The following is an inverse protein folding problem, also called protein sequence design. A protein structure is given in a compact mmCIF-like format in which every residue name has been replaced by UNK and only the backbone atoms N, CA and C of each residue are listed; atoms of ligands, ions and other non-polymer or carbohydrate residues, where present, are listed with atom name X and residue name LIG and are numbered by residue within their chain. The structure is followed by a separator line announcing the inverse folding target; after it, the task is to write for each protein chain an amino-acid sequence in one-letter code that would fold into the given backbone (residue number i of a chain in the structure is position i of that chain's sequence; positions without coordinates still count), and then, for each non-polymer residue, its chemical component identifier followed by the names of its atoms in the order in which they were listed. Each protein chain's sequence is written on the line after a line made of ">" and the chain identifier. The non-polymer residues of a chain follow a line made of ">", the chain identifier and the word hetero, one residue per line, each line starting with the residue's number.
data_IF_227571338252
#
_entry.id   IF_227571338252
#
_cell.length_a   1.000
_cell.length_b   1.000
_cell.length_c   1.000
_cell.angle_alpha   90.00
_cell.angle_beta   90.00
_cell.angle_gamma   90.00
#
_symmetry.space_group_name_H-M   'P 1'
#
loop_
_entity.id
_entity.type
_entity.pdbx_description
1 polymer ?
#
# COMPACT_ATOMS: atom_id res chain seq x y z
N UNK A 1 -16.07 -0.41 -1.28
CA UNK A 1 -14.99 -0.01 -1.07
C UNK A 1 -14.42 0.86 -2.32
N UNK A 2 -13.87 1.34 -2.17
CA UNK A 2 -12.56 2.09 -3.02
C UNK A 2 -11.41 2.43 -1.91
N UNK A 3 -10.14 2.55 -2.69
CA UNK A 3 -8.81 2.72 -2.04
C UNK A 3 -8.33 3.45 -3.01
N UNK A 4 -7.75 4.62 -2.84
CA UNK A 4 -7.55 6.18 -3.53
C UNK A 4 -8.17 6.52 -4.13
N UNK A 5 -8.49 8.18 -4.46
CA UNK A 5 -9.17 8.68 -5.19
C UNK A 5 -8.55 9.33 -6.44
N UNK A 6 -7.61 9.32 -6.75
CA UNK A 6 -6.61 9.46 -8.64
C UNK A 6 -6.32 10.85 -7.80
N UNK A 7 -5.57 11.56 -9.14
CA UNK A 7 -5.30 12.82 -8.71
C UNK A 7 -6.56 13.64 -9.20
N UNK A 8 -6.50 15.41 -9.03
CA UNK A 8 -7.96 15.94 -9.42
C UNK A 8 -8.25 15.86 -11.31
N UNK A 9 -7.56 15.39 -11.84
CA UNK A 9 -7.65 15.62 -13.11
C UNK A 9 -8.31 14.26 -13.69
N UNK A 10 -8.67 13.37 -12.72
CA UNK A 10 -8.81 11.85 -13.46
C UNK A 10 -10.52 11.39 -13.03
N UNK A 11 -11.35 12.70 -12.90
CA UNK A 11 -12.71 12.49 -12.26
C UNK A 11 -13.53 11.45 -13.58
N UNK A 12 -13.24 11.47 -14.78
CA UNK A 12 -13.64 11.36 -15.33
C UNK A 12 -13.68 9.31 -15.42
N UNK A 13 -12.27 8.76 -15.51
CA UNK A 13 -11.39 7.69 -14.96
C UNK A 13 -12.08 7.27 -13.94
N UNK A 14 -12.51 7.75 -13.00
CA UNK A 14 -12.79 7.13 -11.44
C UNK A 14 -14.59 6.82 -11.77
N UNK A 15 -15.34 7.36 -12.64
CA UNK A 15 -16.16 7.33 -12.75
C UNK A 15 -17.01 5.92 -13.81
N UNK A 16 -15.90 5.82 -14.82
CA UNK A 16 -16.07 4.70 -15.74
C UNK A 16 -15.72 3.74 -15.36
N UNK A 17 -14.56 3.87 -14.30
CA UNK A 17 -14.31 2.29 -13.27
C UNK A 17 -15.21 2.26 -12.33
N UNK A 18 -15.99 3.35 -11.84
CA UNK A 18 -17.17 2.78 -10.60
C UNK A 18 -18.10 2.33 -11.44
N UNK A 19 -18.70 2.84 -12.79
CA UNK A 19 -19.93 2.40 -13.69
C UNK A 19 -19.38 0.73 -14.06
N UNK A 20 -18.41 0.14 -14.57
CA UNK A 20 -17.76 -0.84 -14.74
C UNK A 20 -17.59 -1.82 -13.83
N UNK A 21 -17.53 -1.48 -12.61
CA UNK A 21 -17.96 -2.26 -11.64
C UNK A 21 -18.99 -2.32 -10.85
N UNK A 22 -20.21 -1.73 -11.86
CA UNK A 22 -21.52 -2.04 -11.24
C UNK A 22 -21.78 -0.67 -10.28
N UNK A 23 -21.31 0.34 -10.18
CA UNK A 23 -21.52 1.15 -9.20
C UNK A 23 -21.79 2.46 -10.13
N UNK A 24 -23.00 2.88 -9.93
CA UNK A 24 -23.74 3.91 -10.78
C UNK A 24 -23.61 5.37 -10.00
N UNK A 25 -24.08 5.21 -8.68
CA UNK A 25 -23.96 6.71 -7.83
C UNK A 25 -22.52 6.27 -6.85
N UNK A 26 -22.17 7.47 -6.42
CA UNK A 26 -21.12 7.73 -5.91
C UNK A 26 -21.61 7.34 -4.10
N UNK A 27 -23.04 7.62 -4.00
CA UNK A 27 -23.55 6.95 -2.36
C UNK A 27 -23.63 5.70 -2.25
N UNK A 28 -23.24 4.72 -3.28
CA UNK A 28 -22.96 3.52 -2.97
C UNK A 28 -21.55 3.49 -2.43
N UNK A 29 -20.46 4.03 -2.41
CA UNK A 29 -19.25 4.10 -1.91
C UNK A 29 -19.49 4.39 -0.64
N UNK A 30 -19.56 3.17 0.06
CA UNK A 30 -19.47 3.07 1.96
C UNK A 30 -18.49 3.84 2.70
N UNK A 31 -16.77 3.40 1.88
CA UNK A 31 -15.71 3.72 2.38
C UNK A 31 -14.63 3.85 1.65
N UNK A 32 -13.74 5.15 1.78
CA UNK A 32 -12.89 5.76 0.60
C UNK A 32 -11.41 5.58 1.94
N UNK A 33 -10.51 4.44 1.45
CA UNK A 33 -9.65 4.30 2.29
C UNK A 33 -8.31 5.13 1.56
N UNK A 34 -7.61 5.87 2.08
CA UNK A 34 -6.77 6.88 1.43
C UNK A 34 -5.14 6.47 1.81
N UNK A 35 -4.50 5.82 0.87
CA UNK A 35 -3.32 4.73 1.25
C UNK A 35 -2.30 6.14 1.98
N UNK A 36 -2.06 7.43 1.22
CA UNK A 36 -1.42 8.16 1.65
C UNK A 36 -1.71 9.81 0.89
N UNK A 37 -1.20 11.46 1.52
CA UNK A 37 -1.53 11.88 1.42
C UNK A 37 -0.84 12.79 0.11
N UNK A 38 -0.70 12.27 -1.06
CA UNK A 38 0.06 12.69 -2.11
C UNK A 38 -1.19 13.12 -3.16
N UNK A 39 -1.18 13.80 -3.82
CA UNK A 39 -2.52 14.64 -4.91
C UNK A 39 -3.12 13.96 -5.94
N UNK A 40 -2.12 12.58 -6.32
CA UNK A 40 -2.65 11.90 -7.26
C UNK A 40 -3.01 10.25 -6.34
N UNK A 41 -3.19 10.55 -4.91
CA UNK A 41 -3.73 9.61 -4.35
C UNK A 41 -5.25 9.89 -3.45
N UNK A 42 -5.39 11.10 -3.16
CA UNK A 42 -6.56 11.84 -2.71
C UNK A 42 -6.78 12.98 -3.20
N UNK A 43 -6.22 13.11 -4.60
CA UNK A 43 -7.00 14.69 -5.15
C UNK A 43 -8.71 14.69 -5.77
N UNK A 44 -9.68 13.55 -5.21
CA UNK A 44 -10.72 13.59 -5.56
C UNK A 44 -11.96 13.64 -4.41
N UNK A 45 -11.00 13.39 -3.28
CA UNK A 45 -11.49 13.06 -1.97
C UNK A 45 -12.66 13.83 -1.65
N UNK A 46 -13.14 15.02 -2.54
CA UNK A 46 -14.15 16.03 -2.40
C UNK A 46 -15.67 14.95 -3.23
N UNK A 47 -14.95 13.94 -3.58
CA UNK A 47 -16.07 13.42 -4.46
C UNK A 47 -17.08 12.35 -3.28
N UNK A 48 -16.39 11.78 -2.79
CA UNK A 48 -17.33 10.81 -1.58
C UNK A 48 -17.49 11.32 -0.13
N UNK A 49 -18.37 12.51 -0.18
CA UNK A 49 -19.12 12.90 1.13
C UNK A 49 -19.72 12.19 2.01
N UNK A 50 -20.12 11.07 1.24
CA UNK A 50 -20.85 9.94 2.11
C UNK A 50 -20.24 8.99 3.16
N UNK A 51 -19.12 8.16 1.82
CA UNK A 51 -18.25 7.84 2.62
C UNK A 51 -17.42 7.67 3.71
N UNK A 52 -17.37 7.01 4.88
CA UNK A 52 -16.45 6.82 6.12
C UNK A 52 -14.74 6.52 5.50
N UNK A 53 -14.29 7.85 5.77
CA UNK A 53 -12.55 8.18 5.49
C UNK A 53 -11.93 7.19 6.23
N UNK A 54 -10.73 6.30 5.35
CA UNK A 54 -9.71 5.57 6.47
C UNK A 54 -9.10 6.04 5.65
N UNK A 55 -7.82 6.69 6.78
CA UNK A 55 -6.36 6.87 6.62
C UNK A 55 -5.40 6.74 7.81
N UNK A 56 -4.07 6.74 7.53
CA UNK A 56 -3.48 6.30 8.48
C UNK A 56 -3.23 6.70 9.94
N UNK A 57 -4.42 8.01 10.27
CA UNK A 57 -3.74 8.56 10.93
C UNK A 57 -5.27 7.95 12.35
N UNK A 58 -6.25 7.20 11.58
CA UNK A 58 -7.51 7.05 12.19
C UNK A 58 -7.41 5.26 12.67
N UNK A 59 -6.68 4.31 11.76
CA UNK A 59 -6.52 2.77 12.18
C UNK A 59 -6.24 2.48 13.35
N UNK A 60 -5.36 3.34 14.03
CA UNK A 60 -5.18 2.97 15.61
C UNK A 60 -6.33 3.32 16.46
N UNK A 61 -7.31 3.94 16.26
CA UNK A 61 -8.58 3.82 17.05
C UNK A 61 -8.85 2.46 18.05
N UNK A 62 -9.34 2.59 19.02
CA UNK A 62 -9.44 1.74 20.26
C UNK A 62 -10.82 0.89 19.07
N UNK A 63 -12.21 1.37 18.92
CA UNK A 63 -12.93 0.94 18.37
C UNK A 63 -12.95 1.08 17.07
N UNK A 64 -11.69 1.18 16.17
CA UNK A 64 -11.97 1.47 14.58
C UNK A 64 -12.71 -0.12 13.65
N UNK A 65 -12.68 -1.10 14.18
CA UNK A 65 -13.21 -1.99 13.28
C UNK A 65 -14.89 -1.82 13.77
N UNK A 66 -15.43 -1.05 14.46
CA UNK A 66 -16.50 -1.01 15.33
C UNK A 66 -17.40 0.46 14.41
N UNK A 67 -16.45 1.51 14.44
CA UNK A 67 -16.55 2.41 13.84
C UNK A 67 -16.81 2.86 12.39
N UNK A 68 -15.91 1.58 11.65
CA UNK A 68 -15.77 1.72 10.53
C UNK A 68 -16.46 0.54 9.97
N UNK A 69 -17.26 -0.93 10.42
CA UNK A 69 -17.79 -1.63 10.52
C UNK A 69 -16.66 -2.57 8.97
N UNK A 70 -15.58 -2.72 9.16
CA UNK A 70 -15.08 -3.16 8.03
C UNK A 70 -15.29 -4.90 7.95
N UNK A 71 -15.02 -4.99 6.74
CA UNK A 71 -15.42 -7.11 6.59
C UNK A 71 -14.32 -7.50 6.95
N UNK A 72 -14.30 -8.65 7.61
CA UNK A 72 -13.52 -9.43 8.55
C UNK A 72 -12.13 -9.96 7.52
N UNK A 73 -12.52 -10.06 5.95
CA UNK A 73 -11.31 -10.20 5.50
C UNK A 73 -10.39 -9.14 4.55
N UNK A 74 -10.82 -7.95 5.07
CA UNK A 74 -10.40 -6.58 5.08
C UNK A 74 -9.41 -6.37 6.47
N UNK A 75 -8.04 -6.03 6.09
CA UNK A 75 -7.13 -5.75 7.52
C UNK A 75 -6.41 -4.23 6.64
N UNK A 76 -5.76 -3.69 7.96
CA UNK A 76 -4.82 -2.45 7.45
C UNK A 76 -3.60 -2.70 8.22
N UNK A 77 -2.88 -2.34 7.36
CA UNK A 77 -1.15 -1.94 8.06
C UNK A 77 -1.21 -0.74 8.13
N UNK A 78 0.04 0.26 8.68
CA UNK A 78 0.72 1.34 8.70
C UNK A 78 2.15 1.05 8.98
N UNK A 79 2.78 1.28 7.64
CA UNK A 79 3.92 1.25 7.36
C UNK A 79 4.54 2.84 7.11
N UNK A 80 5.80 3.64 6.94
CA UNK A 80 6.45 4.41 6.96
C UNK A 80 7.19 4.17 5.61
N UNK A 81 7.81 4.87 4.83
CA UNK A 81 9.14 4.83 3.52
C UNK A 81 8.81 5.86 2.66
N UNK A 82 7.93 5.74 2.13
CA UNK A 82 7.86 6.66 1.19
C UNK A 82 6.72 7.68 1.28
N UNK A 83 6.35 7.72 2.61
CA UNK A 83 5.31 8.92 3.04
C UNK A 83 6.07 9.00 4.98
N UNK A 84 5.59 9.56 5.30
CA UNK A 84 5.55 10.15 6.88
C UNK A 84 4.68 8.44 7.55
N UNK A 85 3.58 8.38 7.03
CA UNK A 85 2.27 7.10 6.91
C UNK A 85 1.96 6.45 5.43
N UNK A 86 2.31 5.47 5.39
CA UNK A 86 1.74 5.18 4.33
C UNK A 86 0.94 3.55 5.05
N UNK A 87 -0.37 3.81 4.34
CA UNK A 87 -1.66 2.39 4.87
C UNK A 87 -1.15 1.78 3.44
N UNK A 88 -1.60 0.09 4.10
CA UNK A 88 -1.50 -1.10 3.16
C UNK A 88 -3.04 -1.56 3.32
N UNK A 89 -3.67 -1.73 2.58
CA UNK A 89 -4.66 -2.31 2.59
C UNK A 89 -4.64 -4.04 2.08
N UNK A 90 -5.18 -4.61 3.34
CA UNK A 90 -4.67 -6.44 2.93
C UNK A 90 -6.10 -7.26 3.13
N UNK A 91 -5.98 -7.62 2.38
CA UNK A 91 -7.85 -8.62 1.31
C UNK A 91 -7.14 -10.24 1.66
N UNK A 92 -7.78 -10.33 2.57
CA UNK A 92 -7.48 -12.22 2.46
C UNK A 92 -8.73 -12.91 1.57
N UNK A 93 -8.89 -13.75 0.49
CA UNK A 93 -9.50 -14.03 -0.38
C UNK A 93 -9.64 -15.69 0.07
N UNK A 94 -10.77 -16.42 0.47
CA UNK A 94 -10.59 -17.70 0.53
C UNK A 94 -11.44 -18.24 -0.66
N UNK A 95 -11.20 -19.02 -1.37
CA UNK A 95 -11.92 -20.05 -2.91
C UNK A 95 -13.56 -20.26 -2.56
N UNK A 96 -14.23 -19.98 -1.42
CA UNK A 96 -15.40 -19.47 -1.29
C UNK A 96 -16.44 -18.13 -1.82
N UNK A 97 -15.09 -16.80 -1.30
CA UNK A 97 -15.45 -15.61 -1.15
C UNK A 97 -14.72 -15.23 -2.79
N UNK A 98 -14.42 -15.89 -3.18
CA UNK A 98 -13.82 -15.05 -4.78
C UNK A 98 -14.66 -14.56 -5.88
N UNK A 99 -15.88 -13.36 -5.14
CA UNK A 99 -16.39 -12.16 -6.22
C UNK A 99 -15.55 -11.08 -5.99
N UNK A 100 -14.64 -11.24 -6.39
CA UNK A 100 -13.27 -10.26 -6.93
C UNK A 100 -13.69 -10.07 -8.63
N UNK A 101 -15.11 -8.78 -8.92
CA UNK A 101 -14.94 -8.14 -10.19
C UNK A 101 -13.45 -7.15 -10.48
N UNK A 102 -13.16 -7.22 -11.55
CA UNK A 102 -12.41 -6.33 -11.84
C UNK A 102 -10.56 -6.52 -11.74
N UNK A 103 -10.30 -6.75 -10.44
CA UNK A 103 -9.05 -6.46 -9.83
C UNK A 103 -7.63 -7.42 -10.17
N UNK A 104 -8.51 -8.86 -10.66
CA UNK A 104 -7.15 -9.79 -10.66
C UNK A 104 -7.71 -11.16 -11.47
N UNK A 105 -7.10 -10.65 -12.79
CA UNK A 105 -7.55 -12.11 -14.08
C UNK A 105 -7.35 -13.36 -13.21
N UNK A 106 -8.62 -14.07 -13.58
CA UNK A 106 -8.87 -15.22 -12.56
C UNK A 106 -7.60 -16.50 -12.55
N UNK A 107 -6.68 -16.12 -13.74
CA UNK A 107 -5.58 -16.93 -13.85
C UNK A 107 -4.65 -16.87 -12.70
N UNK A 108 -4.56 -15.75 -12.38
CA UNK A 108 -4.10 -15.41 -11.03
C UNK A 108 -4.19 -16.19 -9.48
N UNK A 109 -5.64 -16.59 -9.77
CA UNK A 109 -6.10 -17.39 -8.16
C UNK A 109 -5.59 -18.79 -8.91
N UNK A 110 -4.64 -19.49 -8.55
CA UNK A 110 -4.02 -21.10 -8.73
C UNK A 110 -4.92 -21.83 -8.03
N UNK A 111 -5.30 -22.79 -8.85
CA UNK A 111 -6.04 -23.81 -8.39
C UNK A 111 -6.00 -24.22 -7.17
N UNK A 112 -4.75 -23.96 -6.20
CA UNK A 112 -4.03 -24.91 -5.48
C UNK A 112 -4.52 -24.09 -3.98
N UNK A 113 -4.05 -23.35 -4.27
CA UNK A 113 -4.02 -22.00 -3.02
C UNK A 113 -5.46 -22.08 -2.43
N UNK A 114 -6.09 -22.31 -0.94
CA UNK A 114 -7.09 -22.29 -0.55
C UNK A 114 -7.39 -20.25 -0.07
N UNK A 115 -6.42 -20.33 0.48
CA UNK A 115 -6.05 -18.27 0.70
C UNK A 115 -5.40 -18.04 0.09
N UNK A 116 -5.70 -16.31 -0.43
CA UNK A 116 -4.99 -15.81 -1.43
C UNK A 116 -4.66 -14.32 -0.70
N UNK A 117 -3.85 -13.66 -0.87
CA UNK A 117 -3.47 -12.16 0.27
C UNK A 117 -3.24 -11.49 -0.89
N UNK A 118 -3.96 -10.19 -0.94
CA UNK A 118 -3.86 -9.21 -2.03
C UNK A 118 -3.73 -7.78 -0.88
N UNK A 119 -2.34 -7.50 -1.21
CA UNK A 119 -2.22 -6.10 -0.67
C UNK A 119 -2.15 -4.90 -1.73
N UNK A 120 -2.69 -3.85 -1.30
CA UNK A 120 -2.94 -2.66 -2.13
C UNK A 120 -1.82 -1.41 -1.44
N UNK A 121 -0.56 -1.26 -2.14
CA UNK A 121 0.38 -0.26 -1.20
C UNK A 121 0.60 0.36 -1.27
N UNK A 122 -0.15 1.36 -2.12
CA UNK A 122 0.14 2.39 -2.49
C UNK A 122 1.98 2.96 -3.17
N UNK A 123 2.04 3.94 -2.93
CA UNK A 123 3.25 3.82 -3.81
C UNK A 123 4.91 3.24 -2.74
N UNK A 124 4.32 2.51 -1.54
CA UNK A 124 5.36 1.37 -1.45
C UNK A 124 5.83 0.66 -1.86
N UNK A 125 5.02 0.81 -3.38
CA UNK A 125 5.46 -0.32 -4.55
C UNK A 125 5.14 1.24 -5.34
N UNK A 126 6.03 1.83 -6.46
CA UNK A 126 5.54 2.18 -7.56
C UNK A 126 4.94 1.73 -8.95
N UNK A 127 5.48 0.37 -8.89
CA UNK A 127 4.53 -0.21 -10.14
C UNK A 127 5.75 -1.81 -10.25
N UNK A 128 4.93 -2.35 -11.06
CA UNK A 128 4.94 -4.36 -11.41
C UNK A 128 6.75 -4.46 -11.17
N UNK A 129 7.79 -3.79 -11.77
CA UNK A 129 9.00 -4.26 -11.84
C UNK A 129 10.25 -3.20 -11.10
N UNK A 130 9.35 -2.35 -10.28
CA UNK A 130 10.25 -1.67 -9.35
C UNK A 130 11.01 -2.26 -8.50
N UNK A 131 10.98 -3.74 -8.28
CA UNK A 131 11.77 -4.38 -7.68
C UNK A 131 12.99 -4.74 -8.25
N UNK A 132 13.32 -5.00 -9.56
CA UNK A 132 14.12 -5.22 -9.88
C UNK A 132 15.23 -4.35 -9.80
N UNK A 133 15.16 -2.76 -9.25
CA UNK A 133 15.84 -2.00 -9.40
C UNK A 133 15.83 -0.52 -8.75
N UNK A 134 16.69 0.00 -7.42
CA UNK A 134 16.17 0.44 -6.22
C UNK A 134 16.36 2.14 -6.61
N UNK A 135 16.86 2.60 -7.74
CA UNK A 135 16.72 3.94 -7.96
C UNK A 135 15.75 4.93 -8.18
N UNK A 136 14.67 4.06 -8.55
CA UNK A 136 13.32 4.51 -9.08
C UNK A 136 12.75 4.91 -7.70
N UNK A 137 12.04 3.60 -7.18
CA UNK A 137 11.44 4.08 -5.54
C UNK A 137 12.26 5.00 -4.42
N UNK A 138 12.98 4.76 -4.52
CA UNK A 138 14.32 5.47 -3.55
C UNK A 138 14.02 6.83 -4.10
N UNK A 139 14.28 7.45 -5.50
CA UNK A 139 13.99 8.71 -5.61
C UNK A 139 13.10 9.37 -5.20
N UNK A 140 11.67 8.59 -5.07
CA UNK A 140 10.35 9.24 -4.84
C UNK A 140 9.95 9.25 -3.08
N UNK A 141 11.41 8.23 -2.43
CA UNK A 141 11.17 8.02 -1.24
C UNK A 141 11.68 9.02 0.13
N UNK A 142 10.51 9.34 1.38
CA UNK A 142 10.76 9.96 2.32
C UNK A 142 12.19 9.15 2.94
N UNK A 143 11.99 8.20 2.80
CA UNK A 143 12.83 7.56 4.03
C UNK A 143 13.21 5.83 3.63
N UNK A 144 14.23 6.01 2.64
CA UNK A 144 14.54 4.59 1.77
C UNK A 144 14.41 3.22 2.60
N UNK A 145 15.28 3.55 3.91
CA UNK A 145 15.72 2.09 4.33
C UNK A 145 14.19 1.96 5.29
N UNK A 146 13.13 2.62 5.31
CA UNK A 146 11.73 2.33 5.85
C UNK A 146 10.67 1.62 4.65
N UNK A 147 11.03 2.46 3.58
CA UNK A 147 10.33 1.66 2.81
C UNK A 147 11.07 0.46 2.11
N UNK A 148 12.46 0.29 2.34
CA UNK A 148 13.02 -0.68 1.73
C UNK A 148 12.67 -2.16 2.88
N UNK A 149 12.28 -1.93 4.05
CA UNK A 149 11.79 -3.12 5.68
C UNK A 149 10.09 -2.97 4.86
N UNK A 150 9.51 -1.75 4.76
CA UNK A 150 7.75 -2.06 4.07
C UNK A 150 7.67 -2.76 2.77
N UNK A 151 8.26 -2.58 1.85
CA UNK A 151 8.45 -3.76 0.76
C UNK A 151 8.79 -4.58 1.10
N UNK A 152 9.49 -5.12 1.58
CA UNK A 152 10.14 -6.81 2.21
C UNK A 152 8.65 -7.28 3.18
N UNK A 153 8.50 -6.43 3.78
CA UNK A 153 7.11 -6.84 4.87
C UNK A 153 6.03 -7.31 4.00
N UNK A 154 5.55 -6.18 2.87
CA UNK A 154 4.34 -6.43 1.66
C UNK A 154 4.47 -7.89 1.03
N UNK A 155 6.43 -7.94 0.41
CA UNK A 155 6.17 -8.60 -0.58
C UNK A 155 5.93 -10.49 0.23
N UNK A 156 6.69 -10.73 1.64
CA UNK A 156 6.12 -11.93 2.07
C UNK A 156 5.16 -12.50 2.72
N UNK A 157 4.05 -11.27 2.81
CA UNK A 157 2.93 -11.26 2.90
C UNK A 157 2.08 -11.28 1.99
N UNK A 158 2.16 -11.15 0.68
CA UNK A 158 1.32 -11.14 -0.20
C UNK A 158 1.24 -12.12 -1.11
N UNK A 159 0.50 -12.93 -2.28
CA UNK A 159 0.62 -13.56 -3.46
C UNK A 159 0.09 -12.19 -4.66
N UNK A 160 -0.46 -11.38 -4.58
CA UNK A 160 -0.45 -10.14 -4.99
C UNK A 160 -0.64 -8.96 -4.68
N UNK A 161 0.11 -8.26 -5.84
CA UNK A 161 0.29 -6.42 -4.76
C UNK A 161 0.07 -5.50 -6.14
N UNK A 162 -1.02 -4.67 -5.79
CA UNK A 162 -1.42 -4.04 -6.17
C UNK A 162 -1.26 -2.15 -5.72
N UNK A 163 -0.07 -1.85 -7.02
CA UNK A 163 1.17 -1.00 -6.80
C UNK A 163 0.42 0.33 -6.75
N UNK A 164 0.91 1.80 -6.50
CA UNK A 164 0.80 2.94 -6.41
C UNK A 164 0.19 3.42 -8.22
N UNK A 165 1.27 2.91 -9.01
CA UNK A 165 1.53 3.51 -10.40
C UNK A 165 2.07 2.28 -11.44
N UNK A 166 0.52 1.71 -11.73
CA UNK A 166 0.79 1.01 -12.43
C UNK A 166 0.03 -0.75 -12.42
N UNK A 167 -0.02 -1.57 -13.25
CA UNK A 167 -0.58 -3.35 -13.00
C UNK A 167 -0.15 -3.71 -11.86
N UNK A 168 -1.70 -4.40 -11.04
CA UNK A 168 -1.33 -5.51 -10.36
C UNK A 168 0.00 -6.51 -10.58
N UNK A 169 0.17 -7.02 -9.87
CA UNK A 169 1.50 -8.29 -10.08
C UNK A 169 1.50 -9.17 -9.03
N UNK A 170 1.60 -10.44 -9.89
CA UNK A 170 1.88 -11.95 -8.97
C UNK A 170 3.31 -12.29 -8.64
N UNK A 171 3.19 -12.19 -6.98
CA UNK A 171 4.30 -12.62 -6.53
C UNK A 171 4.88 -13.84 -6.48
N UNK A 172 3.90 -14.89 -6.95
CA UNK A 172 4.13 -16.23 -6.75
C UNK A 172 5.01 -16.92 -8.10
N UNK A 173 5.02 -15.89 -9.21
CA UNK A 173 5.71 -16.07 -10.35
C UNK A 173 7.01 -15.47 -10.66
N UNK A 174 7.24 -14.43 -9.41
CA UNK A 174 8.27 -13.83 -9.20
C UNK A 174 9.25 -14.54 -8.77
N UNK A 175 9.14 -15.28 -7.98
CA UNK A 175 9.85 -16.33 -6.79
C UNK A 175 10.61 -17.41 -7.68
N UNK A 176 10.30 -17.81 -9.03
CA UNK A 176 11.14 -18.52 -9.95
C UNK A 176 12.50 -17.59 -10.50
N UNK A 177 12.50 -16.27 -10.35
CA UNK A 177 13.42 -15.98 -10.76
C UNK A 177 14.90 -15.82 -9.81
N UNK A 178 15.88 -16.35 -9.97
CA UNK A 178 17.10 -17.32 -9.44
C UNK A 178 17.97 -15.62 -8.26
N UNK A 179 17.14 -14.19 -9.55
CA UNK A 179 17.54 -12.48 -8.18
C UNK A 179 16.71 -12.77 -7.15
N UNK A 180 16.43 -12.60 -6.26
CA UNK A 180 15.31 -12.28 -5.48
C UNK A 180 14.99 -10.58 -5.28
N UNK A 181 14.24 -10.36 -4.58
CA UNK A 181 14.40 -8.54 -4.89
C UNK A 181 15.09 -7.65 -4.05
N UNK A 182 15.72 -6.37 -5.00
CA UNK A 182 16.92 -5.61 -4.28
C UNK A 182 16.43 -5.31 -2.91
N UNK A 183 15.17 -5.04 -2.88
CA UNK A 183 15.01 -4.85 -0.90
C UNK A 183 15.03 -5.47 0.07
N UNK A 184 15.22 -5.26 1.10
CA UNK A 184 15.38 -6.24 2.17
C UNK A 184 16.72 -6.77 2.18
N UNK A 185 17.92 -6.04 1.96
CA UNK A 185 18.99 -6.65 1.95
C UNK A 185 19.51 -6.39 3.62
N UNK A 186 18.80 -5.56 4.06
CA UNK A 186 19.24 -5.46 5.75
C UNK A 186 18.92 -6.53 6.71
N UNK A 187 17.81 -7.45 5.95
CA UNK A 187 17.74 -8.65 6.79
C UNK A 187 18.65 -9.60 6.23
N UNK A 188 19.01 -10.00 4.69
CA UNK A 188 19.83 -10.88 3.96
C UNK A 188 21.10 -11.15 4.63
N UNK A 189 21.64 -9.59 5.11
CA UNK A 189 22.83 -9.56 5.35
C UNK A 189 22.91 -9.96 6.81
N UNK A 190 22.50 -9.73 7.39
CA UNK A 190 22.54 -9.94 9.12
C UNK A 190 22.23 -11.95 9.33
N UNK A 191 22.08 -12.23 7.81
CA UNK A 191 21.79 -13.87 8.42
C UNK A 191 23.26 -14.45 7.74
N UNK A 192 24.33 -13.41 6.91
CA UNK A 192 25.73 -13.35 6.69
C UNK A 192 26.72 -13.56 7.67
N UNK A 193 26.28 -12.63 8.79
CA UNK A 193 27.12 -12.62 10.27
C UNK A 193 27.10 -14.23 11.12
N UNK A 194 28.40 -14.69 10.76
CA UNK A 194 28.91 -15.65 11.54
C UNK A 194 28.46 -15.98 12.99
N UNK A 195 27.06 -16.37 13.94
CA UNK A 195 26.97 -15.95 15.02
C UNK A 195 28.04 -17.10 15.44
N UNK A 196 28.53 -16.60 16.06
CA UNK A 196 29.54 -16.88 17.46
C UNK A 196 28.67 -17.35 18.56
N UNK A 197 28.80 -18.97 18.99
CA UNK A 197 27.92 -19.66 19.59
C UNK A 197 27.32 -18.89 21.22
N UNK A 198 27.77 -17.86 21.69
CA UNK A 198 27.38 -17.06 22.60
C UNK A 198 27.17 -15.45 22.28
N UNK A 199 25.60 -15.20 22.69
CA UNK A 199 24.38 -14.40 22.56
C UNK A 199 24.24 -14.08 21.24
N UNK A 200 23.29 -13.82 21.09
CA UNK A 200 21.92 -13.60 21.47
C UNK A 200 20.64 -13.89 20.71
N UNK A 201 19.88 -14.54 20.65
CA UNK A 201 18.28 -14.94 20.12
C UNK A 201 17.64 -13.09 20.33
N UNK A 202 17.64 -12.25 18.95
CA UNK A 202 16.84 -11.40 19.12
C UNK A 202 15.87 -11.67 18.69
N UNK A 203 14.46 -11.64 18.70
CA UNK A 203 13.53 -12.45 18.63
C UNK A 203 13.23 -11.47 17.55
N UNK A 204 12.93 -11.37 16.39
CA UNK A 204 12.04 -10.33 15.62
C UNK A 204 11.19 -9.31 16.01
N UNK A 205 10.50 -9.77 17.34
CA UNK A 205 9.63 -8.56 18.34
C UNK A 205 11.05 -7.29 18.56
N UNK A 206 11.92 -7.57 19.19
CA UNK A 206 12.63 -6.63 19.45
C UNK A 206 13.01 -5.44 18.35
N UNK A 207 13.35 -5.76 17.29
CA UNK A 207 13.26 -5.18 15.92
C UNK A 207 12.09 -4.48 15.85
N UNK A 208 10.66 -4.52 15.69
CA UNK A 208 9.91 -4.23 15.60
C UNK A 208 9.38 -2.82 16.79
N UNK A 209 9.60 -3.80 17.97
CA UNK A 209 9.85 -2.94 19.66
C UNK A 209 11.08 -1.85 19.42
N UNK A 210 12.13 -1.38 19.04
CA UNK A 210 12.73 -0.84 18.85
C UNK A 210 12.40 0.33 17.85
N UNK A 211 11.44 0.40 16.64
CA UNK A 211 11.10 1.10 16.23
C UNK A 211 9.77 2.08 16.60
N UNK A 212 9.06 1.43 17.53
CA UNK A 212 8.29 2.05 18.48
C UNK A 212 9.08 2.77 18.99
N UNK A 213 9.93 2.62 19.97
CA UNK A 213 10.44 3.73 20.63
C UNK A 213 10.97 4.96 20.32
N UNK A 214 11.60 4.53 18.94
CA UNK A 214 12.46 5.87 18.54
C UNK A 214 11.11 7.17 17.55
N UNK A 215 9.54 5.87 17.61
CA UNK A 215 8.78 7.28 17.57
C UNK A 215 7.62 8.24 18.26
N UNK A 216 8.31 7.97 19.82
CA UNK A 216 7.86 8.66 20.76
C UNK A 216 8.87 9.59 20.98
N UNK A 217 10.09 9.53 20.61
CA UNK A 217 11.49 10.35 20.76
C UNK A 217 11.36 11.68 20.01
N UNK A 218 10.55 11.78 18.81
CA UNK A 218 10.77 12.66 17.72
C UNK A 218 9.64 13.29 18.05
N UNK A 219 8.21 13.01 18.71
CA UNK A 219 7.43 13.80 18.90
C UNK A 219 7.50 15.20 19.43
N UNK A 220 8.29 15.89 19.66
CA UNK A 220 8.58 17.23 20.34
C UNK A 220 8.74 18.25 18.93
N UNK A 221 7.42 19.10 19.29
CA UNK A 221 7.49 20.19 18.66
C UNK A 221 7.19 20.83 17.78
N UNK A 222 5.53 20.33 17.37
CA UNK A 222 4.91 21.47 16.13
C UNK A 222 5.25 22.78 16.35
N UNK A 223 6.03 23.23 16.27
CA UNK A 223 6.63 24.82 15.83
C UNK A 223 7.54 25.53 15.22
N UNK A 224 7.52 25.61 13.71
CA UNK A 224 8.16 26.19 12.76
C UNK A 224 8.00 25.52 11.54
N UNK A 225 6.96 25.49 11.06
CA UNK A 225 6.16 25.36 9.58
C UNK A 225 6.22 26.76 8.41
N UNK A 226 6.32 28.19 9.48
CA UNK A 226 6.16 29.56 8.33
C UNK A 226 7.38 29.15 7.90
N UNK A 227 8.36 28.91 7.61
CA UNK A 227 9.69 29.29 6.35
C UNK A 227 10.24 28.41 5.39
N UNK A 228 9.47 27.40 5.47
CA UNK A 228 9.94 26.86 3.68
C UNK A 228 8.89 27.71 2.79
N UNK A 229 9.85 28.31 1.91
CA UNK A 229 9.15 28.69 0.36
C UNK A 229 9.62 27.34 -0.52
N UNK A 230 8.75 26.96 -0.92
CA UNK A 230 8.46 25.70 -2.02
C UNK A 230 8.82 26.46 -3.56
N UNK A 231 9.16 26.35 -4.23
CA UNK A 231 9.71 26.67 -5.95
C UNK A 231 9.04 25.56 -6.47
N UNK A 232 8.01 25.70 -7.54
CA UNK A 232 7.54 24.61 -8.36
C UNK A 232 8.13 24.07 -9.29
N UNK A 233 8.88 23.04 -9.48
CA UNK A 233 9.47 22.56 -10.85
C UNK A 233 7.88 22.04 -11.95
N UNK A 234 7.85 22.42 -12.76
CA UNK A 234 7.08 21.90 -13.87
C UNK A 234 7.25 20.78 -14.37
N UNK A 235 7.12 20.12 -14.10
CA UNK A 235 6.83 18.66 -15.16
C UNK A 235 5.87 18.79 -16.37
N UNK A 236 5.67 18.87 -16.89
CA UNK A 236 4.66 19.14 -18.14
C UNK A 236 5.13 17.84 -18.94
N UNK A 237 4.95 16.44 -19.35
CA UNK A 237 4.98 16.22 -20.20
C UNK A 237 5.12 14.28 -20.59
N UNK A 238 4.56 13.71 -21.18
CA UNK A 238 4.52 12.06 -21.54
C UNK A 238 4.15 11.21 -20.37
N UNK A 239 2.66 10.70 -20.39
CA UNK A 239 3.01 9.17 -20.11
C UNK A 239 1.60 9.05 -20.86
N UNK A 240 1.32 8.05 -21.91
CA UNK A 240 0.16 7.32 -22.45
C UNK A 240 -0.22 6.25 -21.83
N UNK A 241 -0.92 5.76 -20.49
CA UNK A 241 -1.06 4.59 -19.70
C UNK A 241 -2.44 4.24 -18.95
N UNK A 242 -2.91 3.06 -19.34
CA UNK A 242 -4.22 3.10 -19.72
C UNK A 242 -4.51 2.16 -17.84
N UNK A 243 -4.75 3.13 -16.97
CA UNK A 243 -4.53 2.83 -15.47
C UNK A 243 -6.43 2.62 -15.17
N UNK A 244 -6.10 0.70 -14.47
CA UNK A 244 -7.36 0.01 -14.18
C UNK A 244 -7.35 0.33 -12.80
N UNK A 245 -7.97 0.94 -12.44
CA UNK A 245 -8.32 1.37 -11.27
C UNK A 245 -9.45 0.17 -10.00
N UNK A 246 -8.48 -0.33 -9.12
CA UNK A 246 -9.14 -1.31 -8.09
C UNK A 246 -10.47 -0.91 -7.15
N UNK A 247 -11.82 -1.44 -7.67
CA UNK A 247 -13.03 -1.17 -6.75
C UNK A 247 -13.67 -2.66 -6.13
N UNK A 248 -13.77 -2.53 -4.84
CA UNK A 248 -14.37 -3.59 -4.21
C UNK A 248 -15.91 -3.29 -4.09
N UNK A 249 -16.91 -4.35 -4.73
CA UNK A 249 -17.87 -4.84 -4.82
C UNK A 249 -17.99 -5.86 -2.95
N UNK A 250 -18.53 -6.01 -2.22
CA UNK A 250 -18.72 -6.78 -1.55
C UNK A 250 -20.42 -6.97 -1.08
N UNK A 251 -20.80 -8.14 -1.59
CA UNK A 251 -22.24 -8.36 -1.48
C UNK A 251 -21.68 -9.74 0.13
#
# INVERSE_FOLDING_TARGET
>A
MIVDCASPFEKEQIFEALQLNGINELSQVTHLVITHWHIDHCGLINLFKNAKLITPENINLKDFNQIFEIPKNINFNKYSGHSCADLIVCINLNKNNLNISGLVDKKYFLKEKENFNILICGDIFEFENDWLGEEIWKSSSLLPDRQSIARWLCWNKSDFIIPGHGPGFSILEKEYTSQGPVFGKIFFESDKIPISPQKSKIEIKELLQFNVSIQEKHSLSIRDVSKFRFSFFDFRGFFPFDFRFPIFEIL
#
